data_IF_393140662453
#
_entry.id   IF_393140662453
#
_cell.length_a   1.000
_cell.length_b   1.000
_cell.length_c   1.000
_cell.angle_alpha   90.00
_cell.angle_beta   90.00
_cell.angle_gamma   90.00
#
_symmetry.space_group_name_H-M   'P 1'
#
loop_
_entity.id
_entity.type
_entity.pdbx_description
1 polymer ?
#
# COMPACT_ATOMS: atom_id res chain seq x y z
N UNK A 1 12.23 -10.14 25.15
CA UNK A 1 11.17 -10.19 24.58
C UNK A 1 10.92 -9.63 23.49
N UNK A 2 10.50 -10.37 22.23
CA UNK A 2 10.25 -10.02 20.71
C UNK A 2 9.56 -8.73 21.07
N UNK A 3 9.68 -6.94 20.74
CA UNK A 3 9.10 -6.00 20.83
C UNK A 3 7.56 -6.27 20.18
N UNK A 4 6.41 -5.43 20.60
CA UNK A 4 5.27 -5.31 20.15
C UNK A 4 5.56 -4.61 18.41
N UNK A 5 5.09 -4.75 17.80
CA UNK A 5 5.09 -4.26 16.42
C UNK A 5 5.11 -3.09 16.50
N UNK A 6 5.64 -1.57 15.79
CA UNK A 6 5.71 -0.70 16.26
C UNK A 6 4.93 -0.27 15.39
N UNK A 7 3.31 0.69 15.14
CA UNK A 7 2.64 1.30 14.40
C UNK A 7 3.17 2.29 14.03
N UNK A 8 3.32 2.42 12.49
CA UNK A 8 3.68 3.32 12.13
C UNK A 8 2.43 3.97 11.05
N UNK A 9 2.50 4.86 10.82
CA UNK A 9 1.44 5.60 10.08
C UNK A 9 2.49 6.76 8.78
N UNK A 10 1.94 6.34 7.79
CA UNK A 10 2.84 6.75 6.41
C UNK A 10 1.70 6.61 5.35
N UNK A 11 1.90 7.39 3.97
CA UNK A 11 1.49 7.96 3.26
C UNK A 11 1.47 7.71 1.56
N UNK A 12 0.76 7.83 1.08
CA UNK A 12 1.11 6.99 -0.51
C UNK A 12 0.11 7.48 -1.23
N UNK A 13 0.94 8.24 -2.30
CA UNK A 13 0.41 9.02 -3.19
C UNK A 13 0.76 8.56 -4.83
N UNK A 14 -0.86 7.96 -5.72
CA UNK A 14 -0.91 7.41 -6.66
C UNK A 14 -0.27 8.82 -7.85
N UNK A 15 0.37 9.55 -8.35
CA UNK A 15 0.87 10.06 -9.82
C UNK A 15 0.55 8.87 -10.98
N UNK A 16 0.90 7.25 -10.95
CA UNK A 16 1.28 6.90 -12.01
C UNK A 16 -0.06 6.33 -12.78
N UNK A 17 -0.50 5.08 -11.69
CA UNK A 17 -1.24 4.45 -12.17
C UNK A 17 -2.76 4.67 -11.78
N UNK A 18 -4.19 4.12 -12.68
CA UNK A 18 -5.48 4.57 -12.73
C UNK A 18 -5.92 4.13 -11.54
N UNK A 19 -5.79 2.84 -10.73
CA UNK A 19 -6.03 3.09 -9.40
C UNK A 19 -4.71 2.20 -9.23
N UNK A 20 -4.36 2.13 -7.45
CA UNK A 20 -3.33 1.54 -6.74
C UNK A 20 -4.11 0.84 -5.68
N UNK A 21 -3.70 -1.09 -5.66
CA UNK A 21 -3.90 -1.65 -3.96
C UNK A 21 -3.30 -1.45 -3.62
N UNK A 22 -3.01 -1.05 -2.42
CA UNK A 22 -1.94 -1.39 -1.12
C UNK A 22 -2.25 -2.86 -0.67
N UNK A 23 -1.77 -3.61 -1.06
CA UNK A 23 -2.17 -5.18 0.10
C UNK A 23 -0.68 -5.25 1.09
N UNK A 24 -1.75 -5.27 2.62
CA UNK A 24 -1.12 -5.37 3.70
C UNK A 24 -0.60 -6.97 4.04
N UNK A 25 0.27 -7.46 4.24
CA UNK A 25 0.06 -8.81 5.01
C UNK A 25 -0.76 -9.58 5.88
N UNK A 26 -2.00 -8.37 6.25
CA UNK A 26 -2.67 -8.81 7.55
C UNK A 26 -3.81 -8.99 6.61
N UNK A 27 -3.66 -8.97 5.26
CA UNK A 27 -4.64 -9.02 4.25
C UNK A 27 -5.68 -8.51 3.98
N UNK A 28 -5.53 -6.87 4.86
CA UNK A 28 -6.27 -5.47 4.31
C UNK A 28 -5.34 -4.70 2.93
N UNK A 29 -6.73 -4.23 2.43
CA UNK A 29 -6.23 -3.68 1.43
C UNK A 29 -6.95 -2.19 1.21
N UNK A 30 -6.45 -1.35 0.82
CA UNK A 30 -6.35 0.24 0.31
C UNK A 30 -6.23 0.54 -1.23
N UNK A 31 -7.84 1.08 -2.15
CA UNK A 31 -8.07 1.61 -2.49
C UNK A 31 -7.20 2.99 -3.12
N UNK A 32 -6.49 3.11 -3.92
CA UNK A 32 -5.58 4.48 -4.10
C UNK A 32 -5.58 5.08 -5.85
N UNK A 33 -6.67 6.30 -5.99
CA UNK A 33 -6.95 5.95 -6.96
C UNK A 33 -5.92 7.23 -7.87
N UNK A 34 -5.99 7.53 -8.84
CA UNK A 34 -4.92 8.53 -9.78
C UNK A 34 -4.70 9.66 -8.56
N UNK A 35 -3.74 10.82 -8.98
CA UNK A 35 -3.75 11.81 -8.38
C UNK A 35 -4.02 11.86 -6.86
N UNK A 36 -4.76 11.13 -6.02
CA UNK A 36 -5.11 11.09 -4.51
C UNK A 36 -3.68 10.42 -3.47
N UNK A 37 -3.68 10.95 -2.24
CA UNK A 37 -2.71 10.77 -1.64
C UNK A 37 -3.89 10.17 -0.20
N UNK A 38 -3.08 8.74 -0.24
CA UNK A 38 -3.93 8.00 1.16
C UNK A 38 -3.11 7.72 2.55
N UNK A 39 -3.46 8.49 3.66
CA UNK A 39 -2.36 7.95 4.66
C UNK A 39 -3.34 6.43 5.49
N UNK A 40 -2.12 5.76 5.87
CA UNK A 40 -2.78 4.78 6.50
C UNK A 40 -1.90 4.24 7.47
N UNK A 41 -2.38 3.38 8.20
CA UNK A 41 -1.23 2.59 9.45
C UNK A 41 -0.94 1.47 8.76
N UNK A 42 0.10 1.07 9.40
CA UNK A 42 0.97 -0.02 9.25
C UNK A 42 1.68 -0.59 10.12
N UNK A 43 2.59 -1.74 10.36
CA UNK A 43 3.33 -2.28 11.21
C UNK A 43 5.24 -2.34 10.62
N UNK A 44 5.92 -1.98 11.45
CA UNK A 44 7.24 -1.75 11.22
C UNK A 44 7.77 -3.04 10.70
N UNK A 45 8.40 -3.34 9.50
CA UNK A 45 9.00 -4.60 9.00
C UNK A 45 7.73 -5.33 7.93
N UNK A 46 6.49 -4.59 7.76
CA UNK A 46 5.40 -5.55 6.95
C UNK A 46 5.84 -4.93 5.61
N UNK A 47 5.48 -6.46 4.94
CA UNK A 47 5.64 -5.84 3.31
C UNK A 47 4.46 -5.59 2.89
N UNK A 48 3.77 -4.29 1.97
CA UNK A 48 3.14 -3.57 1.45
C UNK A 48 3.24 -4.47 -0.23
N UNK A 49 2.25 -5.13 -0.78
CA UNK A 49 2.43 -4.90 -2.09
C UNK A 49 1.32 -4.02 -2.59
N UNK A 50 1.99 -3.77 -3.90
CA UNK A 50 0.66 -2.54 -4.89
C UNK A 50 0.86 -3.46 -5.80
N UNK A 51 -0.49 -3.14 -5.87
CA UNK A 51 -0.94 -3.62 -6.98
C UNK A 51 -1.61 -2.95 -8.21
N UNK A 52 -1.34 -2.46 -8.88
CA UNK A 52 -2.07 -1.54 -10.33
C UNK A 52 -3.36 -2.35 -10.83
N UNK A 53 -4.44 -1.55 -11.02
CA UNK A 53 -5.52 -1.73 -11.76
C UNK A 53 -5.94 -0.98 -12.66
N UNK A 54 -5.92 -1.53 -14.00
CA UNK A 54 -5.99 -1.19 -15.00
C UNK A 54 -7.33 -0.49 -15.30
N UNK A 55 -8.02 -1.95 -15.34
CA UNK A 55 -9.81 -2.16 -15.81
C UNK A 55 -10.20 -2.40 -14.72
N UNK A 56 -11.12 -1.64 -13.33
CA UNK A 56 -11.92 -2.25 -12.68
C UNK A 56 -13.02 -3.55 -12.50
N UNK A 57 -13.25 -4.02 -14.08
CA UNK A 57 -13.72 -4.91 -14.10
C UNK A 57 -13.15 -6.15 -14.52
N UNK A 58 -12.46 -6.22 -15.12
CA UNK A 58 -11.00 -7.34 -15.21
C UNK A 58 -10.54 -7.31 -13.74
N UNK A 59 -10.73 -8.28 -13.49
CA UNK A 59 -10.11 -9.20 -11.77
C UNK A 59 -8.40 -8.82 -11.96
N UNK A 60 -7.72 -8.27 -13.25
CA UNK A 60 -6.31 -8.54 -13.34
C UNK A 60 -6.00 -7.38 -12.33
N UNK A 61 -4.91 -8.03 -11.69
CA UNK A 61 -4.12 -6.92 -11.05
C UNK A 61 -2.39 -7.06 -11.19
N UNK A 62 -1.79 -6.35 -11.81
CA UNK A 62 -0.53 -6.72 -11.81
C UNK A 62 0.53 -6.00 -10.75
N UNK A 63 0.93 -6.69 -10.14
CA UNK A 63 2.15 -6.26 -9.09
C UNK A 63 3.10 -5.45 -9.73
N UNK A 64 2.94 -4.33 -8.95
CA UNK A 64 4.08 -2.96 -9.52
C UNK A 64 5.06 -3.44 -8.83
N UNK A 65 4.95 -3.48 -7.66
CA UNK A 65 6.30 -3.69 -6.36
C UNK A 65 5.99 -4.13 -5.07
N UNK A 66 6.69 -4.64 -4.33
CA UNK A 66 6.44 -4.87 -2.96
C UNK A 66 7.32 -3.90 -2.21
N UNK A 67 6.82 -3.36 -1.12
CA UNK A 67 7.58 -2.69 -0.53
C UNK A 67 7.63 -2.50 0.83
N UNK A 68 8.72 -2.20 1.26
CA UNK A 68 8.57 -2.53 3.38
C UNK A 68 7.86 -1.15 3.75
N UNK A 69 7.09 -1.48 4.95
CA UNK A 69 6.28 -0.43 5.62
C UNK A 69 7.21 0.72 5.93
N UNK A 70 8.16 1.00 6.34
CA UNK A 70 9.38 1.51 6.46
C UNK A 70 9.82 2.86 5.40
N UNK A 71 9.96 2.08 4.32
CA UNK A 71 10.16 2.95 3.09
C UNK A 71 9.01 3.79 2.55
N UNK A 72 7.81 3.94 3.14
CA UNK A 72 7.02 4.75 2.76
C UNK A 72 7.35 6.25 3.44
N UNK A 73 6.82 6.92 2.84
CA UNK A 73 7.01 8.38 3.18
C UNK A 73 6.05 8.60 4.80
N UNK A 74 6.65 9.48 5.24
CA UNK A 74 5.60 9.69 7.00
C UNK A 74 4.40 10.65 6.64
N UNK A 75 2.95 10.50 7.13
CA UNK A 75 2.09 11.01 6.60
C UNK A 75 2.20 12.65 7.46
#
# INVERSE_FOLDING_TARGET
MPQPPKKLRKQYLNNQYPNVVLRFEDGHEIVIKRGTGKTFDCYAGENIKLLAVFDPDARERDLVETRKADDFPDA
#
